data_IF_179830669158
#
_entry.id   IF_179830669158
#
_cell.length_a   1.000
_cell.length_b   1.000
_cell.length_c   1.000
_cell.angle_alpha   90.00
_cell.angle_beta   90.00
_cell.angle_gamma   90.00
#
_symmetry.space_group_name_H-M   'P 1'
#
loop_
_entity.id
_entity.type
_entity.pdbx_description
1 polymer ?
#
# COMPACT_ATOMS: atom_id res chain seq x y z
N UNK A 1 19.04 -0.57 78.54
CA UNK A 1 19.46 -0.63 77.49
C UNK A 1 18.73 -2.32 76.42
N UNK A 2 17.80 -1.74 76.09
CA UNK A 2 17.45 -2.91 75.41
C UNK A 2 17.81 -3.27 73.99
N UNK A 3 18.68 -4.42 74.01
CA UNK A 3 19.06 -5.09 72.92
C UNK A 3 18.05 -5.65 71.76
N UNK A 4 18.17 -5.24 70.50
CA UNK A 4 16.66 -5.21 69.71
C UNK A 4 17.07 -7.03 69.40
N UNK A 5 15.62 -7.13 69.29
CA UNK A 5 15.67 -8.72 69.20
C UNK A 5 16.16 -9.06 67.85
N UNK A 6 17.03 -9.95 67.98
CA UNK A 6 17.49 -10.56 67.10
C UNK A 6 16.03 -11.27 65.48
N UNK A 7 16.55 -10.52 64.72
CA UNK A 7 15.31 -11.26 63.62
C UNK A 7 15.27 -12.60 63.68
N UNK A 8 14.29 -13.59 63.44
CA UNK A 8 14.60 -14.88 63.23
C UNK A 8 15.12 -15.52 61.81
N UNK A 9 15.90 -16.66 61.76
CA UNK A 9 16.39 -17.23 60.80
C UNK A 9 15.28 -16.69 59.55
N UNK A 10 13.82 -17.40 60.43
CA UNK A 10 12.74 -18.12 58.79
C UNK A 10 12.65 -16.70 58.67
N UNK A 11 12.52 -15.60 59.14
CA UNK A 11 12.04 -14.29 58.23
C UNK A 11 12.77 -13.33 57.26
N UNK A 12 14.28 -13.50 57.82
CA UNK A 12 14.99 -13.64 56.44
C UNK A 12 15.21 -14.15 54.78
N UNK A 13 14.88 -15.48 55.33
CA UNK A 13 14.26 -16.46 54.20
C UNK A 13 13.11 -16.06 53.66
N UNK A 14 12.15 -15.41 54.00
CA UNK A 14 11.27 -15.21 53.58
C UNK A 14 10.99 -14.07 53.05
N UNK A 15 11.78 -12.61 53.50
CA UNK A 15 12.36 -12.28 52.41
C UNK A 15 13.00 -11.71 51.64
N UNK A 16 13.87 -12.94 51.41
CA UNK A 16 14.87 -13.02 50.26
C UNK A 16 13.91 -13.81 49.25
N UNK A 17 13.23 -14.92 49.71
CA UNK A 17 12.24 -14.94 48.49
C UNK A 17 10.93 -14.47 47.95
N UNK A 18 10.85 -13.07 48.48
CA UNK A 18 9.98 -12.36 48.45
C UNK A 18 10.83 -11.19 47.61
N UNK A 19 12.00 -11.24 48.01
CA UNK A 19 12.89 -10.10 46.91
C UNK A 19 12.97 -10.89 45.30
N UNK A 20 13.28 -12.20 45.39
CA UNK A 20 13.50 -12.71 44.16
C UNK A 20 12.26 -13.31 42.99
N UNK A 21 11.08 -13.17 44.02
CA UNK A 21 9.73 -13.08 43.57
C UNK A 21 9.61 -11.80 42.71
N UNK A 22 9.81 -10.67 43.29
CA UNK A 22 10.24 -9.33 42.86
C UNK A 22 10.85 -9.00 41.77
N UNK A 23 12.08 -9.46 41.97
CA UNK A 23 13.10 -9.24 41.07
C UNK A 23 12.40 -10.03 39.64
N UNK A 24 12.12 -10.87 39.62
CA UNK A 24 11.52 -12.20 39.30
C UNK A 24 10.49 -10.99 37.85
N UNK A 25 9.62 -10.35 38.87
CA UNK A 25 8.07 -9.51 38.14
C UNK A 25 9.01 -8.56 37.36
N UNK A 26 9.96 -7.74 38.07
CA UNK A 26 10.74 -6.89 37.18
C UNK A 26 10.81 -7.31 36.07
N UNK A 27 11.96 -8.14 35.89
CA UNK A 27 12.39 -8.47 34.60
C UNK A 27 11.54 -8.95 33.96
N UNK A 28 10.45 -9.67 33.93
CA UNK A 28 9.52 -10.23 33.15
C UNK A 28 8.47 -8.65 32.77
N UNK A 29 7.98 -7.32 33.85
CA UNK A 29 7.68 -6.59 33.30
C UNK A 29 8.54 -5.59 32.49
N UNK A 30 9.85 -5.60 32.38
CA UNK A 30 10.89 -5.09 31.40
C UNK A 30 11.06 -5.31 30.34
N UNK A 31 11.18 -6.88 30.30
CA UNK A 31 11.32 -7.64 28.89
C UNK A 31 9.33 -7.37 27.41
N UNK A 32 8.47 -7.49 28.33
CA UNK A 32 7.17 -7.30 28.05
C UNK A 32 7.19 -5.78 27.46
N UNK A 33 7.69 -4.89 28.07
CA UNK A 33 8.11 -3.40 27.83
C UNK A 33 8.91 -3.33 26.35
N UNK A 34 9.64 -3.84 26.50
CA UNK A 34 10.70 -3.73 25.99
C UNK A 34 10.27 -4.30 24.06
N UNK A 35 9.33 -5.92 24.15
CA UNK A 35 9.11 -6.40 23.23
C UNK A 35 7.61 -5.28 22.28
N UNK A 36 6.96 -5.04 23.46
CA UNK A 36 6.01 -4.23 23.02
C UNK A 36 6.26 -2.74 22.13
N UNK A 37 7.55 -2.12 22.93
CA UNK A 37 8.12 -0.80 22.41
C UNK A 37 8.37 -0.83 20.72
N UNK A 38 9.01 -2.03 20.96
CA UNK A 38 9.76 -2.73 19.75
C UNK A 38 8.69 -3.15 18.56
N UNK A 39 7.34 -4.03 18.65
CA UNK A 39 5.95 -4.06 18.45
C UNK A 39 5.67 -2.83 18.02
N UNK A 40 5.55 -1.50 18.74
CA UNK A 40 4.36 -0.32 18.81
C UNK A 40 5.38 0.61 17.64
N UNK A 41 6.84 0.34 16.88
CA UNK A 41 7.46 1.31 16.58
C UNK A 41 7.09 0.60 15.04
N UNK A 42 6.51 -0.63 14.67
CA UNK A 42 6.28 -0.95 13.74
C UNK A 42 4.86 -0.54 12.76
N UNK A 43 5.54 0.21 11.74
CA UNK A 43 4.04 0.43 10.72
C UNK A 43 3.01 -0.22 9.72
N UNK A 44 4.31 -1.45 8.89
CA UNK A 44 4.12 -2.15 8.01
C UNK A 44 3.77 -3.49 8.67
N UNK A 45 2.29 -4.01 7.63
CA UNK A 45 2.19 -5.47 8.61
C UNK A 45 3.08 -6.96 8.30
N UNK A 46 3.59 -6.41 7.56
CA UNK A 46 5.00 -7.54 7.22
C UNK A 46 5.88 -7.21 8.45
N UNK A 47 6.31 -6.09 8.97
CA UNK A 47 7.34 -5.59 10.06
C UNK A 47 6.74 -6.10 11.38
N UNK A 48 5.53 -6.11 11.29
CA UNK A 48 4.21 -6.01 12.65
C UNK A 48 4.25 -7.47 13.10
N UNK A 49 4.20 -8.48 12.12
CA UNK A 49 4.09 -10.06 12.19
C UNK A 49 5.31 -10.70 12.33
N UNK A 50 6.00 -9.76 11.63
CA UNK A 50 7.32 -10.81 12.29
C UNK A 50 7.78 -10.36 13.19
N UNK A 51 7.97 -9.02 13.67
CA UNK A 51 7.99 -8.99 15.11
C UNK A 51 7.12 -9.51 16.24
N UNK A 52 5.78 -9.96 15.87
CA UNK A 52 5.39 -10.06 16.47
C UNK A 52 5.69 -11.99 16.63
N UNK A 53 5.90 -12.67 15.75
CA UNK A 53 6.90 -14.09 15.59
C UNK A 53 8.19 -14.29 16.21
N UNK A 54 8.65 -13.30 16.32
CA UNK A 54 10.22 -13.11 16.69
C UNK A 54 10.26 -13.14 18.41
N UNK A 55 9.72 -12.01 18.58
CA UNK A 55 9.44 -11.76 19.90
C UNK A 55 8.52 -13.28 20.70
N UNK A 56 7.54 -13.51 20.10
CA UNK A 56 6.55 -15.22 20.82
C UNK A 56 7.87 -16.18 21.11
N UNK A 57 8.68 -16.41 20.28
CA UNK A 57 9.77 -16.75 20.05
C UNK A 57 10.86 -17.07 20.72
N UNK A 58 11.71 -15.76 21.41
CA UNK A 58 11.98 -15.16 22.42
C UNK A 58 11.73 -15.60 23.52
N UNK A 59 10.19 -15.42 24.16
CA UNK A 59 9.18 -15.71 24.92
C UNK A 59 9.23 -17.23 25.35
N UNK A 60 8.76 -17.69 24.32
CA UNK A 60 8.30 -19.59 24.52
C UNK A 60 10.26 -20.44 24.43
N UNK A 61 11.15 -19.72 24.00
CA UNK A 61 12.55 -20.49 23.85
C UNK A 61 12.61 -21.34 22.51
N UNK A 62 11.45 -20.78 21.84
CA UNK A 62 11.77 -21.33 20.37
C UNK A 62 12.81 -21.15 19.37
N UNK A 63 13.13 -21.24 18.34
CA UNK A 63 14.16 -21.03 17.47
C UNK A 63 13.15 -20.69 16.08
N UNK A 64 12.00 -21.49 15.48
CA UNK A 64 11.00 -21.20 14.45
C UNK A 64 9.86 -21.33 14.99
N UNK A 65 9.30 -20.98 13.51
CA UNK A 65 7.75 -20.36 13.82
C UNK A 65 6.82 -20.68 12.90
N UNK A 66 5.79 -19.81 12.97
CA UNK A 66 4.84 -19.83 11.39
C UNK A 66 3.54 -18.72 11.88
N UNK A 67 3.01 -18.05 11.63
CA UNK A 67 2.05 -17.22 11.75
C UNK A 67 1.05 -17.13 10.61
N UNK A 68 -0.35 -17.26 11.03
CA UNK A 68 -1.11 -17.24 9.54
C UNK A 68 -1.87 -16.56 10.25
N UNK A 69 -2.36 -15.02 9.57
CA UNK A 69 -3.00 -14.10 9.75
C UNK A 69 -4.40 -14.68 8.39
N UNK A 70 -5.44 -14.68 9.17
CA UNK A 70 -6.27 -15.07 8.15
C UNK A 70 -7.64 -14.59 9.12
N UNK A 71 -7.95 -13.36 9.04
CA UNK A 71 -9.16 -12.65 9.28
C UNK A 71 -10.51 -13.59 9.42
N UNK A 72 -11.35 -13.14 10.61
CA UNK A 72 -12.21 -14.33 10.63
C UNK A 72 -13.45 -14.16 9.56
N UNK A 73 -13.71 -12.59 9.37
CA UNK A 73 -14.34 -11.93 8.39
C UNK A 73 -14.36 -12.47 6.83
N UNK A 74 -13.12 -12.82 6.60
CA UNK A 74 -13.16 -13.05 5.24
C UNK A 74 -12.96 -11.61 4.38
N UNK A 75 -12.39 -10.74 5.24
CA UNK A 75 -11.80 -9.46 4.53
C UNK A 75 -10.45 -9.13 4.43
N UNK A 76 -9.53 -10.63 4.24
CA UNK A 76 -8.30 -10.02 4.07
C UNK A 76 -7.42 -8.72 5.03
N UNK A 77 -6.24 -8.52 4.75
CA UNK A 77 -5.79 -9.39 4.01
C UNK A 77 -4.65 -10.84 5.13
N UNK A 78 -4.98 -11.38 4.09
CA UNK A 78 -4.85 -13.15 4.37
C UNK A 78 -2.58 -12.99 4.12
N UNK A 79 -2.54 -13.63 5.19
CA UNK A 79 -0.93 -13.94 5.09
C UNK A 79 -0.18 -14.95 5.73
N UNK A 80 0.96 -15.58 5.21
CA UNK A 80 1.43 -16.46 6.34
C UNK A 80 2.93 -15.98 6.19
N UNK A 81 3.36 -16.09 7.05
CA UNK A 81 5.17 -16.25 7.20
C UNK A 81 5.75 -16.70 8.44
N UNK A 82 6.63 -17.17 7.99
CA UNK A 82 7.66 -18.44 8.91
C UNK A 82 9.12 -17.05 9.14
N UNK A 83 9.13 -17.69 10.66
CA UNK A 83 10.65 -17.31 11.29
C UNK A 83 12.32 -18.59 10.83
N UNK A 84 12.67 -18.47 10.98
CA UNK A 84 13.41 -19.78 10.85
C UNK A 84 13.25 -21.01 9.59
N UNK A 85 12.84 -20.49 8.45
CA UNK A 85 11.62 -21.53 7.86
C UNK A 85 11.98 -20.59 6.51
N UNK A 86 12.08 -21.02 5.21
CA UNK A 86 12.54 -20.89 4.00
C UNK A 86 11.02 -20.97 3.58
N UNK A 87 10.67 -20.20 2.24
CA UNK A 87 9.57 -20.30 1.52
C UNK A 87 9.52 -21.51 0.83
N UNK A 88 10.23 -22.31 1.03
CA UNK A 88 10.09 -23.72 0.33
C UNK A 88 9.50 -24.59 1.68
N UNK A 89 10.07 -24.17 2.63
CA UNK A 89 9.35 -25.10 4.18
C UNK A 89 7.77 -24.81 4.52
N UNK A 90 7.71 -23.39 3.98
CA UNK A 90 6.06 -23.21 3.94
C UNK A 90 5.06 -23.84 3.36
N UNK A 91 6.21 -23.58 1.91
CA UNK A 91 4.97 -24.84 1.27
C UNK A 91 5.25 -26.30 1.02
N UNK A 92 6.06 -26.76 2.02
CA UNK A 92 5.60 -28.14 2.60
C UNK A 92 4.56 -27.93 3.54
N UNK A 93 4.68 -27.06 4.43
CA UNK A 93 3.95 -27.01 5.70
C UNK A 93 2.36 -26.97 5.22
N UNK A 94 2.51 -26.12 4.40
CA UNK A 94 0.59 -26.01 3.28
C UNK A 94 0.41 -27.57 2.75
N UNK A 95 0.87 -28.18 2.35
CA UNK A 95 0.60 -29.46 1.97
C UNK A 95 0.14 -30.65 3.36
N UNK A 96 0.65 -29.81 4.46
CA UNK A 96 -0.50 -30.83 5.69
C UNK A 96 -1.73 -30.85 5.69
N UNK A 97 -2.71 -31.36 5.87
CA UNK A 97 -4.18 -31.19 6.21
C UNK A 97 -4.24 -30.17 7.09
N UNK A 98 -4.90 -29.29 6.86
CA UNK A 98 -5.00 -28.22 8.29
C UNK A 98 -5.47 -28.31 9.10
N UNK A 99 -6.56 -29.52 9.54
CA UNK A 99 -7.06 -29.77 10.44
C UNK A 99 -6.15 -30.74 11.57
N UNK A 100 -5.23 -31.25 10.82
CA UNK A 100 -3.68 -31.98 11.64
C UNK A 100 -2.84 -30.71 12.23
N UNK A 101 -2.96 -29.38 11.97
CA UNK A 101 -1.88 -28.42 12.24
C UNK A 101 -2.89 -28.08 13.32
N UNK A 102 -2.06 -27.43 14.48
CA UNK A 102 -2.43 -26.43 15.73
C UNK A 102 -2.97 -25.17 15.40
N UNK A 103 -2.43 -24.51 13.89
CA UNK A 103 -2.84 -23.33 13.63
C UNK A 103 -4.44 -23.58 12.93
N UNK A 104 -3.94 -24.59 12.18
CA UNK A 104 -5.92 -25.17 11.59
C UNK A 104 -6.74 -25.29 12.42
N UNK A 105 -6.46 -26.05 13.56
CA UNK A 105 -7.62 -26.55 14.62
C UNK A 105 -7.88 -25.14 15.12
N UNK A 106 -7.27 -24.28 15.74
CA UNK A 106 -7.91 -22.45 16.29
C UNK A 106 -8.30 -21.92 15.21
N UNK A 107 -7.78 -21.27 13.72
CA UNK A 107 -8.72 -20.95 13.23
C UNK A 107 -9.53 -21.82 12.48
N UNK A 108 -10.04 -23.04 12.82
CA UNK A 108 -11.52 -23.65 12.35
C UNK A 108 -12.09 -23.84 13.55
N UNK A 109 -11.85 -23.57 14.58
CA UNK A 109 -12.21 -23.73 15.52
C UNK A 109 -13.55 -22.94 15.76
N UNK A 110 -14.33 -23.27 17.22
CA UNK A 110 -15.51 -22.38 17.59
C UNK A 110 -14.57 -20.92 18.26
N UNK A 111 -15.79 -19.72 17.89
CA UNK A 111 -15.25 -18.73 18.93
C UNK A 111 -15.15 -18.83 20.50
N UNK A 112 -13.74 -18.41 20.97
CA UNK A 112 -13.50 -18.63 22.49
C UNK A 112 -13.27 -20.29 22.46
N UNK A 113 -12.87 -20.90 21.74
CA UNK A 113 -12.27 -22.24 21.78
C UNK A 113 -10.71 -22.20 22.38
N UNK A 114 -10.02 -23.18 21.77
CA UNK A 114 -8.84 -23.74 22.10
C UNK A 114 -8.19 -22.32 22.55
N UNK A 115 -7.47 -21.68 24.33
CA UNK A 115 -6.59 -20.53 24.44
C UNK A 115 -4.92 -20.63 23.76
N UNK A 116 -4.96 -22.43 23.69
CA UNK A 116 -3.44 -22.27 23.67
C UNK A 116 -3.58 -24.01 22.93
N UNK A 117 -2.49 -24.53 22.47
CA UNK A 117 -2.60 -25.91 21.83
C UNK A 117 -0.68 -26.28 22.17
N UNK A 118 -0.89 -26.95 22.79
CA UNK A 118 0.54 -27.39 23.04
C UNK A 118 0.55 -28.80 22.54
N UNK A 119 1.79 -29.44 21.75
CA UNK A 119 1.88 -30.40 20.83
C UNK A 119 3.20 -31.22 21.72
N UNK A 120 3.68 -31.33 22.96
CA UNK A 120 5.21 -31.72 23.31
C UNK A 120 6.00 -32.61 22.64
N UNK A 121 5.43 -33.75 22.29
CA UNK A 121 6.02 -34.60 21.44
C UNK A 121 5.04 -35.14 19.91
N UNK A 122 5.42 -34.65 19.36
CA UNK A 122 4.74 -34.76 18.10
C UNK A 122 4.78 -36.43 17.56
N UNK A 123 6.30 -37.24 17.91
CA UNK A 123 6.10 -38.24 17.67
C UNK A 123 5.84 -39.38 18.23
N UNK A 124 5.35 -39.23 19.87
CA UNK A 124 4.81 -40.06 20.82
C UNK A 124 3.64 -40.32 20.42
N UNK A 125 2.46 -39.14 19.46
CA UNK A 125 1.53 -38.77 19.32
C UNK A 125 0.69 -40.36 18.62
N UNK A 126 -0.15 -41.11 18.80
CA UNK A 126 -0.69 -42.38 17.93
C UNK A 126 -1.38 -41.95 17.14
N UNK A 127 -2.36 -40.87 16.84
CA UNK A 127 -2.65 -40.49 15.75
C UNK A 127 -2.46 -38.98 14.87
N UNK A 128 -0.83 -38.92 14.90
CA UNK A 128 -0.37 -37.77 13.97
C UNK A 128 -0.40 -38.22 12.66
N UNK A 129 -1.00 -37.47 11.75
CA UNK A 129 -1.26 -37.51 10.49
C UNK A 129 0.10 -37.70 9.73
N UNK A 130 -0.18 -39.02 8.74
CA UNK A 130 1.53 -39.43 8.74
C UNK A 130 1.76 -38.31 7.33
N UNK A 131 1.55 -37.30 7.10
CA UNK A 131 2.12 -36.18 5.87
C UNK A 131 2.27 -34.92 7.04
N UNK A 132 1.80 -34.74 8.47
CA UNK A 132 2.60 -34.08 9.19
C UNK A 132 4.04 -34.67 9.57
N UNK A 133 3.49 -36.19 10.24
CA UNK A 133 4.49 -36.62 10.80
C UNK A 133 5.75 -36.32 9.71
N UNK A 134 6.04 -37.05 8.09
CA UNK A 134 6.95 -36.93 7.31
C UNK A 134 7.05 -35.05 7.17
N UNK A 135 6.25 -33.83 7.66
CA UNK A 135 6.91 -32.68 7.21
C UNK A 135 7.69 -32.37 8.41
N UNK A 136 7.05 -32.53 9.59
CA UNK A 136 7.84 -32.28 10.77
C UNK A 136 9.21 -33.18 10.51
N UNK A 137 9.58 -34.37 10.07
CA UNK A 137 11.09 -34.89 10.34
C UNK A 137 11.74 -34.57 9.12
N UNK A 138 11.28 -34.03 8.16
CA UNK A 138 11.86 -32.92 6.88
C UNK A 138 12.16 -31.68 7.72
N UNK A 139 11.43 -30.77 8.01
CA UNK A 139 11.82 -29.59 8.53
C UNK A 139 12.67 -29.97 9.82
N UNK A 140 12.62 -30.81 10.51
CA UNK A 140 13.36 -31.06 12.21
C UNK A 140 12.80 -30.63 13.12
N UNK A 141 11.59 -30.74 12.86
CA UNK A 141 10.61 -30.18 14.68
C UNK A 141 9.81 -31.42 15.26
N UNK A 142 9.79 -30.76 16.69
CA UNK A 142 9.13 -32.56 17.44
C UNK A 142 8.59 -32.06 18.13
N UNK A 143 8.20 -30.82 18.06
CA UNK A 143 6.87 -29.94 19.20
C UNK A 143 6.61 -28.84 18.53
N UNK A 144 5.40 -28.27 19.30
CA UNK A 144 4.79 -27.56 18.67
C UNK A 144 4.26 -26.79 19.74
N UNK A 145 4.32 -25.31 20.16
CA UNK A 145 3.37 -24.57 20.77
C UNK A 145 2.58 -23.73 19.71
N UNK A 146 1.58 -22.89 20.23
CA UNK A 146 0.25 -22.08 19.47
C UNK A 146 -0.37 -21.68 20.02
N UNK A 147 -0.63 -20.40 19.98
CA UNK A 147 -1.78 -19.16 20.47
C UNK A 147 -2.96 -18.67 19.31
N UNK A 148 -3.71 -18.23 19.32
CA UNK A 148 -4.62 -17.63 18.77
C UNK A 148 -4.10 -16.28 18.41
N UNK A 149 -3.75 -15.47 17.59
CA UNK A 149 -4.27 -14.24 17.63
C UNK A 149 -5.96 -13.71 17.85
N UNK A 150 -5.74 -13.58 18.52
CA UNK A 150 -7.66 -13.30 19.29
C UNK A 150 -7.66 -12.20 20.31
N UNK A 151 -8.71 -11.57 20.50
CA UNK A 151 -8.89 -10.95 21.52
C UNK A 151 -10.57 -10.42 21.10
N UNK A 152 -11.52 -9.96 22.85
CA UNK A 152 -12.81 -9.68 22.49
C UNK A 152 -12.66 -8.57 21.72
N UNK A 153 -11.91 -7.24 21.39
CA UNK A 153 -12.67 -6.58 20.63
C UNK A 153 -11.80 -6.53 19.08
N UNK A 154 -10.80 -7.22 18.82
CA UNK A 154 -10.53 -7.51 17.87
C UNK A 154 -10.97 -8.62 16.74
N UNK A 155 -11.45 -9.58 17.61
CA UNK A 155 -12.16 -10.75 17.08
C UNK A 155 -10.68 -11.88 17.02
N UNK A 156 -11.15 -13.13 16.03
CA UNK A 156 -9.73 -13.55 15.89
C UNK A 156 -9.27 -13.05 14.31
N UNK A 157 -7.98 -12.95 14.38
CA UNK A 157 -7.19 -12.01 13.18
C UNK A 157 -6.32 -13.31 12.54
N UNK A 158 -6.15 -14.55 13.38
CA UNK A 158 -5.09 -15.47 13.25
C UNK A 158 -4.51 -16.08 14.19
N UNK A 159 -3.38 -17.23 13.86
CA UNK A 159 -2.81 -17.90 15.01
C UNK A 159 -1.03 -17.77 14.98
N UNK A 160 -0.78 -17.75 15.77
CA UNK A 160 1.00 -18.41 15.62
C UNK A 160 1.22 -19.61 15.95
N UNK A 161 2.21 -20.03 16.00
CA UNK A 161 2.63 -21.37 16.11
C UNK A 161 4.47 -21.31 16.25
N UNK A 162 5.04 -22.02 17.68
CA UNK A 162 6.22 -22.09 17.39
C UNK A 162 6.94 -23.55 17.45
N UNK A 163 7.58 -23.89 16.71
CA UNK A 163 8.37 -25.27 16.72
C UNK A 163 9.68 -25.30 17.70
N UNK A 164 10.03 -26.40 18.12
CA UNK A 164 10.92 -27.35 18.79
C UNK A 164 11.77 -28.16 17.97
N UNK A 165 13.12 -28.32 18.02
CA UNK A 165 13.83 -29.08 17.80
C UNK A 165 13.66 -30.66 18.24
N UNK A 166 13.30 -30.59 19.58
CA UNK A 166 13.79 -31.65 20.50
C UNK A 166 11.91 -31.68 21.46
N UNK A 167 11.59 -32.54 21.48
CA UNK A 167 10.55 -32.57 22.68
C UNK A 167 9.90 -31.42 23.59
N UNK A 168 9.49 -31.00 23.60
CA UNK A 168 9.65 -29.74 24.68
C UNK A 168 8.02 -28.53 24.90
N UNK A 169 7.65 -28.30 25.47
CA UNK A 169 6.54 -27.41 26.46
C UNK A 169 7.24 -26.59 26.61
N UNK A 170 6.55 -24.74 26.55
CA UNK A 170 6.87 -24.01 27.22
C UNK A 170 6.59 -23.88 28.88
N UNK A 171 7.38 -23.79 29.93
CA UNK A 171 6.89 -23.73 31.26
C UNK A 171 5.66 -22.57 31.35
N UNK A 172 5.09 -22.52 32.83
CA UNK A 172 3.84 -21.89 32.79
C UNK A 172 4.20 -20.53 32.78
N UNK A 173 5.31 -19.98 33.32
CA UNK A 173 5.74 -18.44 32.93
C UNK A 173 5.81 -18.36 31.89
N UNK A 174 6.74 -18.63 31.04
CA UNK A 174 6.81 -18.34 29.33
C UNK A 174 5.12 -18.28 29.08
N UNK A 175 4.33 -19.46 29.19
CA UNK A 175 2.85 -19.38 28.43
C UNK A 175 2.32 -17.99 28.99
N UNK A 176 2.48 -17.82 30.28
CA UNK A 176 1.51 -16.72 30.61
C UNK A 176 2.55 -14.74 29.79
N UNK A 177 3.58 -15.04 29.94
CA UNK A 177 4.43 -13.98 28.89
C UNK A 177 3.92 -13.65 27.77
N UNK A 178 3.66 -15.04 27.13
CA UNK A 178 3.47 -15.24 25.38
C UNK A 178 2.05 -14.76 25.26
N UNK A 179 0.92 -15.40 26.43
CA UNK A 179 -0.11 -14.85 26.24
C UNK A 179 -0.47 -13.50 26.61
N UNK A 180 -0.02 -12.92 27.03
CA UNK A 180 -0.18 -11.09 27.89
C UNK A 180 0.34 -10.65 26.35
N UNK A 181 1.51 -10.34 25.82
CA UNK A 181 1.99 -9.94 24.50
C UNK A 181 1.47 -10.28 23.12
N UNK A 182 0.61 -11.69 23.26
CA UNK A 182 0.09 -12.09 22.11
C UNK A 182 -1.25 -10.62 22.08
N UNK A 183 -1.87 -11.15 23.17
CA UNK A 183 -2.99 -9.89 23.35
C UNK A 183 -2.53 -8.59 22.93
N UNK A 184 -1.77 -8.17 23.31
CA UNK A 184 -1.02 -6.66 22.93
C UNK A 184 -0.83 -6.57 20.96
N UNK A 185 -0.26 -7.58 20.88
CA UNK A 185 0.28 -7.91 19.73
C UNK A 185 -0.95 -7.76 18.90
N UNK A 186 -2.33 -8.52 19.37
CA UNK A 186 -3.22 -8.74 18.65
C UNK A 186 -3.99 -7.57 18.42
N UNK A 187 -4.14 -6.84 19.43
CA UNK A 187 -4.55 -5.23 19.48
C UNK A 187 -3.92 -4.38 18.52
N UNK A 188 -2.51 -4.03 18.51
CA UNK A 188 -1.56 -3.83 17.54
C UNK A 188 -1.77 -3.94 16.14
N UNK A 189 -1.60 -5.49 15.74
CA UNK A 189 -2.57 -6.06 14.40
C UNK A 189 -3.67 -5.64 13.71
N UNK A 190 -4.84 -5.80 14.50
CA UNK A 190 -6.18 -5.29 14.42
C UNK A 190 -5.81 -3.86 13.40
N UNK A 191 -5.50 -2.92 14.39
CA UNK A 191 -5.41 -1.71 14.00
C UNK A 191 -4.56 -1.25 12.72
N UNK A 192 -3.52 -2.18 12.36
CA UNK A 192 -2.49 -2.11 11.25
C UNK A 192 -3.89 -2.56 10.00
N UNK A 193 -4.17 -3.53 10.13
CA UNK A 193 -5.01 -4.57 9.57
C UNK A 193 -6.08 -3.89 9.17
N UNK A 194 -7.56 -3.32 9.74
CA UNK A 194 -8.45 -1.95 9.74
C UNK A 194 -7.73 -0.93 8.35
N UNK A 195 -6.24 -0.26 8.77
CA UNK A 195 -5.70 0.88 7.98
C UNK A 195 -5.66 0.35 7.07
N UNK A 196 -4.63 -1.04 6.60
CA UNK A 196 -4.81 -1.76 5.45
C UNK A 196 -6.04 -1.56 4.48
N UNK A 197 -6.87 -2.47 5.45
CA UNK A 197 -8.54 -2.42 4.31
C UNK A 197 -9.01 -0.95 4.49
N UNK A 198 -9.34 -0.13 4.69
CA UNK A 198 -9.20 0.88 4.45
C UNK A 198 -8.56 2.16 3.37
N UNK A 199 -7.35 1.60 3.47
CA UNK A 199 -6.34 2.19 2.37
C UNK A 199 -6.66 1.13 0.92
N UNK A 200 -6.93 -0.22 1.19
CA UNK A 200 -7.02 -1.03 -0.10
C UNK A 200 -8.82 -0.31 -0.90
N UNK A 201 -9.86 -0.38 0.28
CA UNK A 201 -10.89 0.28 -0.10
C UNK A 201 -10.59 1.06 -0.92
N UNK A 202 -10.16 2.51 -0.80
CA UNK A 202 -9.84 3.71 -1.21
C UNK A 202 -9.28 3.79 -2.30
N UNK A 203 -7.93 2.77 -2.56
CA UNK A 203 -7.84 2.48 -3.55
C UNK A 203 -8.18 2.14 -4.56
N UNK A 204 -9.67 0.96 -4.26
CA UNK A 204 -10.52 0.34 -5.07
C UNK A 204 -11.65 1.69 -5.63
N UNK A 205 -12.52 2.54 -4.85
CA UNK A 205 -13.17 3.52 -4.81
C UNK A 205 -11.95 4.41 -6.09
N UNK A 206 -11.15 4.73 -5.68
CA UNK A 206 -10.22 5.84 -6.56
C UNK A 206 -9.88 5.00 -8.52
N UNK A 207 -9.88 3.69 -8.02
CA UNK A 207 -9.71 2.91 -9.70
C UNK A 207 -10.75 2.88 -10.09
N UNK A 208 -12.30 2.40 -9.45
CA UNK A 208 -13.40 2.35 -10.19
C UNK A 208 -13.78 3.83 -10.93
N UNK A 209 -13.54 4.73 -10.57
CA UNK A 209 -13.91 6.63 -10.64
C UNK A 209 -13.06 6.62 -11.70
N UNK A 210 -11.97 5.94 -12.50
CA UNK A 210 -11.04 6.51 -13.32
C UNK A 210 -11.66 5.57 -14.39
N UNK A 211 -11.38 5.44 -15.53
CA UNK A 211 -11.37 4.77 -17.54
C UNK A 211 -10.88 3.32 -16.25
N UNK A 212 -11.76 2.70 -17.03
CA UNK A 212 -11.22 0.71 -17.08
C UNK A 212 -10.94 0.83 -18.46
N UNK A 213 -10.95 1.47 -19.55
CA UNK A 213 -10.57 0.98 -20.71
C UNK A 213 -10.53 2.87 -21.42
N UNK A 214 -8.94 2.14 -22.04
CA UNK A 214 -8.94 3.78 -22.78
C UNK A 214 -9.74 3.47 -24.28
N UNK A 215 -10.18 4.20 -25.29
CA UNK A 215 -10.31 4.71 -26.20
C UNK A 215 -9.69 3.81 -27.37
N UNK A 216 -10.16 3.41 -28.75
CA UNK A 216 -9.38 3.01 -29.57
C UNK A 216 -10.04 3.73 -30.95
N UNK A 217 -9.37 5.13 -31.06
CA UNK A 217 -9.39 5.52 -32.01
C UNK A 217 -8.62 5.38 -33.50
N UNK A 218 -8.96 5.23 -35.09
CA UNK A 218 -7.89 5.83 -35.66
C UNK A 218 -7.25 6.99 -35.61
N UNK A 219 -5.55 6.72 -35.88
CA UNK A 219 -4.26 8.14 -35.71
C UNK A 219 -3.47 7.76 -34.23
N UNK A 220 -4.26 7.18 -33.09
CA UNK A 220 -3.73 7.79 -32.06
C UNK A 220 -3.72 6.49 -30.81
N UNK A 221 -2.69 6.15 -30.78
CA UNK A 221 -2.99 4.96 -29.48
C UNK A 221 -3.15 5.16 -28.21
N UNK A 222 -3.43 4.92 -27.33
CA UNK A 222 -3.30 5.78 -25.84
C UNK A 222 -2.84 4.64 -25.20
N UNK A 223 -2.01 5.15 -24.14
CA UNK A 223 -1.68 4.41 -22.98
C UNK A 223 -1.99 5.21 -21.66
N UNK A 224 -2.21 4.41 -20.63
CA UNK A 224 -2.26 4.97 -19.06
C UNK A 224 -1.43 4.20 -18.08
N UNK A 225 -0.83 5.04 -17.66
CA UNK A 225 0.12 4.18 -15.92
C UNK A 225 -0.48 5.54 -14.67
N UNK A 226 -0.72 4.35 -13.55
CA UNK A 226 -0.70 5.33 -12.27
C UNK A 226 -0.05 4.62 -11.06
N UNK A 227 -0.28 5.50 -9.59
CA UNK A 227 0.56 4.48 -9.09
C UNK A 227 -0.23 5.83 -8.26
N UNK A 228 -1.08 4.98 -7.29
CA UNK A 228 -1.26 6.14 -5.79
C UNK A 228 -0.82 5.96 -4.54
N UNK A 229 -0.81 7.65 -3.87
CA UNK A 229 -0.43 7.36 -2.68
C UNK A 229 -0.68 6.42 -1.75
N UNK A 230 -0.07 6.34 -0.48
CA UNK A 230 -0.66 5.32 0.46
C UNK A 230 -2.10 5.55 1.13
N UNK A 231 -2.36 7.00 1.13
CA UNK A 231 -3.76 7.71 1.58
C UNK A 231 -4.89 7.93 0.21
N UNK A 232 -4.57 7.06 -0.96
CA UNK A 232 -5.54 7.57 -1.98
C UNK A 232 -5.27 9.18 -2.61
N UNK A 233 -5.41 9.73 -3.56
CA UNK A 233 -5.06 10.75 -3.83
C UNK A 233 -6.23 11.78 -5.26
N UNK A 234 -5.89 12.52 -5.22
CA UNK A 234 -6.85 13.20 -6.10
C UNK A 234 -6.71 13.36 -7.77
N UNK A 235 -5.19 12.98 -8.11
CA UNK A 235 -5.27 12.49 -9.40
C UNK A 235 -5.64 11.72 -10.67
N UNK A 236 -6.42 12.48 -11.37
CA UNK A 236 -6.85 11.40 -12.59
C UNK A 236 -6.48 11.54 -13.80
N UNK A 237 -7.05 10.82 -14.84
CA UNK A 237 -6.78 11.30 -16.09
C UNK A 237 -8.06 10.75 -16.75
N UNK A 238 -8.23 11.41 -18.06
CA UNK A 238 -9.57 10.87 -18.75
C UNK A 238 -9.18 10.81 -20.67
N UNK A 239 -9.44 9.97 -20.95
CA UNK A 239 -9.88 10.11 -22.59
C UNK A 239 -11.18 9.47 -22.84
N UNK A 240 -11.71 10.57 -23.63
CA UNK A 240 -13.56 10.26 -24.23
C UNK A 240 -13.36 10.90 -25.76
N UNK A 241 -13.98 9.44 -26.11
CA UNK A 241 -14.32 9.63 -27.52
C UNK A 241 -15.30 10.63 -27.21
N UNK A 242 -14.91 11.98 -28.47
CA UNK A 242 -16.25 13.38 -28.50
C UNK A 242 -16.65 12.75 -30.27
N UNK A 243 -17.89 13.49 -30.65
CA UNK A 243 -18.04 13.91 -31.95
C UNK A 243 -16.67 13.82 -32.95
N UNK A 244 -17.82 13.49 -34.05
CA UNK A 244 -16.87 13.71 -34.94
C UNK A 244 -15.49 13.08 -35.47
N UNK A 245 -15.01 11.72 -34.50
CA UNK A 245 -13.79 10.90 -34.30
C UNK A 245 -13.20 12.24 -32.89
N UNK A 246 -12.95 12.94 -32.68
CA UNK A 246 -12.51 13.40 -32.19
C UNK A 246 -12.21 13.04 -30.88
N UNK A 247 -10.96 13.24 -30.09
CA UNK A 247 -10.60 12.90 -28.81
C UNK A 247 -10.62 14.19 -27.54
N UNK A 248 -11.16 14.02 -26.44
CA UNK A 248 -10.58 14.33 -25.09
C UNK A 248 -9.78 13.87 -24.61
N UNK A 249 -8.31 14.40 -24.21
CA UNK A 249 -7.05 13.99 -23.35
C UNK A 249 -7.36 14.63 -22.35
N UNK A 250 -7.37 14.48 -20.93
CA UNK A 250 -7.45 15.40 -19.76
C UNK A 250 -6.97 14.49 -18.88
N UNK A 251 -6.16 15.56 -17.82
CA UNK A 251 -5.40 14.90 -16.23
C UNK A 251 -5.67 15.90 -15.66
N UNK A 252 -5.26 16.00 -14.23
CA UNK A 252 -5.66 16.74 -13.34
C UNK A 252 -5.41 15.91 -11.99
N UNK A 253 -5.25 16.95 -11.03
CA UNK A 253 -4.74 16.69 -9.78
C UNK A 253 -5.85 17.57 -8.78
N UNK A 254 -6.22 16.83 -7.74
CA UNK A 254 -7.22 17.84 -6.34
C UNK A 254 -6.48 17.99 -5.07
N UNK A 255 -6.39 18.81 -4.93
CA UNK A 255 -5.26 19.24 -3.54
C UNK A 255 -5.94 18.23 -2.36
N UNK A 256 -5.22 17.96 -1.60
CA UNK A 256 -5.33 17.10 -0.87
C UNK A 256 -5.31 15.62 -0.95
N UNK A 257 -5.77 14.71 0.35
CA UNK A 257 -5.80 13.43 -0.08
C UNK A 257 -6.46 12.52 0.55
N UNK A 258 -7.22 11.29 0.88
CA UNK A 258 -7.78 10.59 1.72
C UNK A 258 -9.13 10.70 0.52
N UNK A 259 -10.03 9.91 1.87
CA UNK A 259 -11.69 9.95 0.76
C UNK A 259 -12.21 11.36 0.18
N UNK A 260 -11.98 12.29 0.59
CA UNK A 260 -12.52 13.65 0.16
C UNK A 260 -11.89 14.25 -0.98
N UNK A 261 -10.29 13.76 -1.13
CA UNK A 261 -10.19 14.28 -2.39
C UNK A 261 -10.76 13.47 -3.48
N UNK A 262 -10.59 11.87 -3.14
CA UNK A 262 -11.14 10.81 -4.24
C UNK A 262 -12.53 11.12 -4.86
N UNK A 263 -13.37 11.72 -3.58
CA UNK A 263 -15.26 11.96 -4.07
C UNK A 263 -14.67 13.56 -4.89
N UNK A 264 -14.17 14.53 -4.65
CA UNK A 264 -13.94 15.83 -5.55
C UNK A 264 -13.26 15.34 -6.40
N UNK A 265 -12.28 14.64 -6.75
CA UNK A 265 -11.80 14.12 -8.29
C UNK A 265 -12.78 13.51 -8.89
N UNK A 266 -13.72 12.62 -8.07
CA UNK A 266 -14.75 11.93 -9.49
C UNK A 266 -15.39 12.81 -9.94
N UNK A 267 -15.93 13.80 -9.11
CA UNK A 267 -16.82 15.05 -9.47
C UNK A 267 -16.54 15.61 -10.44
N UNK A 268 -15.50 16.53 -10.34
CA UNK A 268 -14.78 17.26 -10.95
C UNK A 268 -14.74 16.38 -12.62
N UNK A 269 -13.94 15.50 -12.79
CA UNK A 269 -13.90 14.54 -13.80
C UNK A 269 -14.93 13.93 -14.34
N UNK A 270 -16.22 13.86 -13.91
CA UNK A 270 -17.45 13.22 -14.37
C UNK A 270 -18.23 14.88 -14.95
N UNK A 271 -17.77 15.91 -14.23
CA UNK A 271 -18.11 17.39 -14.90
C UNK A 271 -17.13 17.59 -15.92
N UNK A 272 -16.44 17.53 -16.50
CA UNK A 272 -14.92 17.77 -16.93
C UNK A 272 -15.62 16.91 -18.50
N UNK A 273 -15.95 15.26 -18.39
CA UNK A 273 -16.38 14.81 -19.63
C UNK A 273 -17.91 15.21 -19.83
N UNK A 274 -19.09 16.19 -19.08
CA UNK A 274 -20.29 16.79 -19.56
C UNK A 274 -19.69 17.69 -20.34
N UNK A 275 -19.06 18.69 -19.30
CA UNK A 275 -18.53 19.75 -20.53
C UNK A 275 -17.78 19.65 -21.67
N UNK A 276 -16.82 18.60 -21.52
CA UNK A 276 -16.01 17.97 -22.96
C UNK A 276 -17.19 17.92 -24.19
N UNK A 277 -18.06 17.08 -23.77
CA UNK A 277 -19.40 16.35 -24.81
C UNK A 277 -19.88 17.57 -25.57
N UNK A 278 -20.17 18.75 -24.73
CA UNK A 278 -20.80 19.92 -25.16
C UNK A 278 -20.41 20.68 -25.76
N UNK A 279 -18.78 21.52 -25.15
CA UNK A 279 -18.16 22.37 -25.96
C UNK A 279 -16.67 21.92 -25.94
N UNK A 280 -16.40 20.42 -26.18
CA UNK A 280 -15.38 20.04 -26.27
C UNK A 280 -13.76 20.97 -27.25
N UNK A 281 -14.34 21.70 -28.38
CA UNK A 281 -13.88 22.11 -29.31
C UNK A 281 -12.66 23.10 -28.60
N UNK A 282 -13.68 23.88 -27.25
CA UNK A 282 -12.95 24.97 -26.80
C UNK A 282 -12.54 24.13 -25.47
N UNK A 283 -11.05 23.98 -25.31
CA UNK A 283 -11.04 23.71 -24.11
C UNK A 283 -11.04 24.78 -22.79
N UNK A 284 -10.39 25.90 -22.88
CA UNK A 284 -10.74 27.17 -22.15
C UNK A 284 -12.31 26.82 -21.78
N UNK A 285 -13.23 26.79 -22.82
CA UNK A 285 -15.12 26.79 -22.16
C UNK A 285 -14.94 25.70 -21.39
N UNK A 286 -14.58 24.80 -21.48
CA UNK A 286 -14.38 23.59 -20.92
C UNK A 286 -14.01 23.37 -19.03
N UNK A 287 -12.70 24.52 -19.40
CA UNK A 287 -11.80 24.38 -17.97
C UNK A 287 -12.38 25.78 -17.15
N UNK A 288 -12.97 26.78 -18.16
CA UNK A 288 -14.03 27.83 -17.17
C UNK A 288 -15.02 27.43 -16.65
N UNK A 289 -15.82 26.46 -17.20
CA UNK A 289 -17.05 25.62 -16.36
C UNK A 289 -16.49 25.14 -15.72
N UNK A 290 -15.35 24.13 -15.51
CA UNK A 290 -15.02 23.56 -14.24
C UNK A 290 -14.87 24.11 -13.28
N UNK A 291 -14.33 25.79 -13.25
CA UNK A 291 -13.53 26.35 -12.29
C UNK A 291 -14.87 26.85 -11.64
N UNK A 292 -16.01 27.15 -12.34
CA UNK A 292 -17.11 27.75 -11.86
C UNK A 292 -17.70 26.97 -11.13
N UNK A 293 -17.85 25.24 -11.55
CA UNK A 293 -18.80 24.47 -10.99
C UNK A 293 -17.87 24.42 -9.39
N UNK A 294 -16.29 23.87 -9.33
CA UNK A 294 -15.65 23.92 -8.14
C UNK A 294 -15.57 24.90 -6.94
N UNK A 295 -15.82 26.22 -7.53
CA UNK A 295 -15.71 27.20 -6.46
C UNK A 295 -17.29 27.18 -6.09
N UNK A 296 -18.59 26.53 -6.91
CA UNK A 296 -19.67 27.21 -6.09
C UNK A 296 -20.03 25.97 -5.33
N UNK A 297 -18.93 24.70 -5.42
CA UNK A 297 -19.69 23.17 -5.21
C UNK A 297 -18.37 23.11 -3.92
N UNK A 298 -17.36 23.70 -4.00
CA UNK A 298 -16.37 23.35 -2.89
C UNK A 298 -15.08 23.93 -2.94
N UNK A 299 -16.11 25.47 -2.21
CA UNK A 299 -15.37 26.53 -2.37
C UNK A 299 -14.13 26.66 -1.16
N UNK A 300 -13.30 25.49 -0.94
CA UNK A 300 -12.15 25.82 -0.05
C UNK A 300 -10.99 24.68 -0.59
N UNK A 301 -11.16 24.40 -1.81
CA UNK A 301 -10.72 22.88 -2.41
C UNK A 301 -9.99 23.97 -4.06
N UNK A 302 -8.38 23.46 -4.46
CA UNK A 302 -8.10 23.69 -5.59
C UNK A 302 -7.86 22.52 -6.27
N UNK A 303 -7.38 22.68 -7.56
CA UNK A 303 -7.04 21.51 -8.55
C UNK A 303 -6.61 22.35 -9.62
N UNK A 304 -5.43 21.33 -9.53
CA UNK A 304 -5.04 21.60 -11.14
C UNK A 304 -5.68 20.57 -12.85
N UNK A 305 -5.53 21.28 -13.50
CA UNK A 305 -6.00 20.36 -14.75
C UNK A 305 -5.80 21.15 -16.12
N UNK A 306 -5.42 19.59 -17.04
CA UNK A 306 -5.00 19.94 -18.36
C UNK A 306 -6.32 19.14 -19.17
N UNK A 307 -6.97 20.23 -20.15
CA UNK A 307 -7.72 19.38 -20.94
C UNK A 307 -7.40 19.53 -22.35
N UNK A 308 -7.12 18.46 -23.75
CA UNK A 308 -6.99 18.83 -24.59
C UNK A 308 -7.92 18.08 -25.65
N UNK A 309 -8.48 19.08 -26.54
CA UNK A 309 -9.49 18.54 -27.48
C UNK A 309 -8.32 17.70 -28.96
N UNK A 310 -8.32 16.72 -29.27
CA UNK A 310 -7.70 16.08 -29.87
C UNK A 310 -8.28 15.66 -31.35
N UNK A 311 -7.75 16.17 -32.14
CA UNK A 311 -8.32 15.39 -33.67
C UNK A 311 -7.25 14.88 -34.28
N UNK A 312 -6.96 13.52 -34.17
CA UNK A 312 -6.29 12.39 -34.47
C UNK A 312 -6.12 12.11 -35.88
N UNK A 313 -7.19 12.34 -37.07
CA UNK A 313 -6.44 12.75 -37.76
C UNK A 313 -5.58 13.36 -38.50
N UNK A 314 -6.04 14.68 -37.96
CA UNK A 314 -4.90 15.86 -38.52
C UNK A 314 -3.31 16.00 -37.27
N UNK A 315 -3.78 15.58 -36.54
CA UNK A 315 -2.71 14.65 -35.47
C UNK A 315 -2.43 16.27 -34.68
N UNK A 316 -3.59 17.10 -34.45
CA UNK A 316 -3.40 18.29 -33.94
C UNK A 316 -3.99 18.14 -32.79
N UNK A 317 -3.39 18.92 -31.60
CA UNK A 317 -4.27 19.25 -30.16
C UNK A 317 -4.51 20.60 -29.75
N UNK A 318 -5.77 20.77 -29.53
CA UNK A 318 -6.09 22.00 -28.80
C UNK A 318 -6.07 21.60 -27.37
N UNK A 319 -5.44 22.60 -26.47
CA UNK A 319 -5.10 22.37 -25.30
C UNK A 319 -5.23 23.57 -24.70
N UNK A 320 -5.56 23.44 -23.20
CA UNK A 320 -5.50 24.66 -21.89
C UNK A 320 -5.24 23.97 -20.75
N UNK A 321 -4.58 24.31 -19.91
CA UNK A 321 -4.29 24.33 -18.60
C UNK A 321 -4.80 25.36 -17.21
N UNK A 322 -5.10 24.26 -16.19
CA UNK A 322 -5.36 25.48 -14.99
C UNK A 322 -4.16 24.70 -14.15
N UNK A 323 -3.33 25.48 -13.86
CA UNK A 323 -1.89 25.51 -12.94
C UNK A 323 -1.48 24.19 -13.16
N UNK A 324 -1.36 23.66 -14.28
CA UNK A 324 -0.75 22.36 -14.45
C UNK A 324 0.77 22.42 -15.19
N UNK A 325 1.49 21.39 -15.15
CA UNK A 325 2.46 21.26 -16.13
C UNK A 325 2.32 20.69 -17.29
N UNK A 326 3.56 21.42 -17.84
CA UNK A 326 3.25 21.27 -19.72
C UNK A 326 3.47 20.10 -19.56
N UNK A 327 2.84 19.84 -21.35
CA UNK A 327 3.17 18.48 -21.26
C UNK A 327 4.34 18.41 -22.01
N UNK A 328 4.64 16.71 -22.49
CA UNK A 328 5.90 16.37 -22.99
C UNK A 328 5.54 15.91 -24.26
N UNK A 329 6.15 16.18 -25.61
CA UNK A 329 6.52 15.86 -27.11
C UNK A 329 7.63 14.94 -26.84
N UNK A 330 7.42 13.62 -27.43
CA UNK A 330 8.95 12.96 -27.57
C UNK A 330 8.50 12.39 -28.56
N UNK A 331 9.49 12.15 -29.38
CA UNK A 331 9.75 11.01 -30.62
C UNK A 331 10.72 11.08 -31.33
N UNK A 332 11.09 10.71 -32.96
CA UNK A 332 12.38 10.35 -33.53
C UNK A 332 12.88 11.56 -33.69
N UNK A 333 12.84 12.92 -33.53
CA UNK A 333 13.08 14.28 -34.02
C UNK A 333 13.49 15.05 -33.02
N UNK A 334 12.27 15.18 -32.17
CA UNK A 334 12.52 16.19 -31.11
C UNK A 334 12.16 15.86 -29.67
N UNK A 335 12.01 16.31 -28.40
CA UNK A 335 11.49 15.65 -27.17
C UNK A 335 11.83 17.02 -26.70
N UNK A 336 10.34 17.58 -26.49
CA UNK A 336 10.25 19.03 -25.73
C UNK A 336 9.09 19.55 -24.93
N UNK A 337 9.36 20.16 -24.04
CA UNK A 337 8.34 20.38 -23.34
C UNK A 337 7.35 21.40 -24.53
N UNK A 338 5.53 21.61 -24.54
CA UNK A 338 4.93 22.55 -24.87
C UNK A 338 4.61 23.65 -24.07
N UNK A 339 4.92 24.75 -24.64
CA UNK A 339 5.03 26.35 -23.76
C UNK A 339 3.31 26.10 -23.99
N UNK A 340 3.11 26.02 -22.62
CA UNK A 340 1.84 26.34 -22.04
C UNK A 340 1.54 27.89 -21.59
N UNK A 341 0.75 28.39 -21.84
CA UNK A 341 0.18 29.81 -20.84
C UNK A 341 0.39 29.54 -19.44
N UNK A 342 0.87 30.16 -18.72
CA UNK A 342 0.96 30.21 -17.25
C UNK A 342 -0.57 30.78 -17.13
N UNK A 343 -1.53 29.96 -16.32
CA UNK A 343 -2.42 30.10 -15.64
C UNK A 343 -2.81 29.87 -14.35
N UNK A 344 -3.59 30.01 -13.63
CA UNK A 344 -3.77 29.24 -11.88
C UNK A 344 -4.77 28.04 -11.78
N UNK A 345 -4.70 27.26 -10.69
CA UNK A 345 -5.16 26.08 -10.60
C UNK A 345 -6.51 26.84 -10.52
N UNK A 346 -7.79 25.64 -10.53
CA UNK A 346 -8.98 25.67 -10.56
C UNK A 346 -9.47 26.34 -9.03
N UNK A 347 -10.16 26.76 -8.87
CA UNK A 347 -10.71 27.31 -7.33
C UNK A 347 -9.99 28.41 -6.75
N UNK A 348 -8.67 28.89 -7.33
CA UNK A 348 -7.55 29.48 -6.49
C UNK A 348 -8.49 31.16 -7.09
N UNK A 349 -8.79 31.80 -8.19
CA UNK A 349 -9.18 32.60 -8.39
C UNK A 349 -10.76 33.35 -9.06
N UNK A 350 -10.96 34.37 -8.74
CA UNK A 350 -12.41 34.80 -8.55
C UNK A 350 -12.74 34.98 -10.30
N UNK A 351 -11.69 35.43 -11.42
CA UNK A 351 -11.67 35.10 -12.68
C UNK A 351 -10.70 34.15 -13.02
N UNK A 352 -11.16 33.21 -13.82
CA UNK A 352 -9.61 32.35 -14.15
C UNK A 352 -10.03 32.70 -15.74
N UNK A 353 -9.01 32.58 -16.16
CA UNK A 353 -8.50 32.89 -17.69
C UNK A 353 -7.12 31.84 -18.54
N UNK A 354 -7.29 31.45 -19.10
CA UNK A 354 -6.11 30.86 -19.88
C UNK A 354 -6.36 30.82 -21.56
N UNK A 355 -5.25 31.06 -22.04
CA UNK A 355 -5.12 31.27 -23.59
C UNK A 355 -4.98 29.69 -24.18
N UNK A 356 -5.59 29.32 -25.10
CA UNK A 356 -5.54 27.82 -25.65
C UNK A 356 -4.40 27.82 -26.68
N UNK A 357 -3.32 26.48 -26.76
CA UNK A 357 -2.33 26.50 -27.68
C UNK A 357 -2.80 25.65 -28.38
N UNK A 358 -2.32 25.32 -29.79
CA UNK A 358 -1.99 24.67 -30.37
C UNK A 358 -0.99 23.59 -30.78
N UNK A 359 -1.29 22.16 -30.81
CA UNK A 359 -0.11 21.44 -31.18
C UNK A 359 -0.20 20.47 -32.16
N UNK A 360 0.62 20.16 -33.30
CA UNK A 360 0.98 19.65 -34.15
C UNK A 360 1.84 18.32 -33.72
N UNK A 361 1.17 16.99 -33.41
CA UNK A 361 2.25 16.33 -33.97
C UNK A 361 2.61 15.77 -35.00
N UNK A 362 3.87 14.89 -34.71
CA UNK A 362 4.53 14.13 -36.38
C UNK A 362 4.27 13.27 -36.32
N UNK A 363 4.05 12.33 -37.15
CA UNK A 363 3.38 11.07 -37.12
C UNK A 363 5.09 10.16 -36.35
N UNK A 364 4.63 9.64 -35.35
CA UNK A 364 5.44 8.58 -34.54
C UNK A 364 5.50 9.60 -33.42
N UNK A 365 5.42 10.51 -32.99
CA UNK A 365 5.30 11.57 -31.78
C UNK A 365 4.50 10.39 -30.43
N UNK A 366 5.24 10.79 -29.32
CA UNK A 366 4.04 10.71 -28.47
C UNK A 366 3.78 11.71 -27.61
N UNK A 367 2.98 12.29 -26.96
CA UNK A 367 1.94 13.37 -26.24
C UNK A 367 1.91 12.72 -24.83
N UNK A 368 3.22 13.19 -23.85
CA UNK A 368 2.90 12.92 -22.41
C UNK A 368 2.43 13.73 -21.54
N UNK A 369 1.07 13.40 -20.96
CA UNK A 369 0.60 14.48 -19.71
C UNK A 369 0.08 13.71 -18.49
N UNK A 370 1.19 14.51 -17.70
CA UNK A 370 1.36 13.71 -16.40
C UNK A 370 1.03 14.65 -15.28
N UNK A 371 0.59 14.13 -14.27
CA UNK A 371 0.39 15.15 -12.75
C UNK A 371 1.85 15.20 -12.07
N UNK A 372 1.60 16.17 -10.85
CA UNK A 372 3.02 17.27 -10.59
C UNK A 372 3.85 15.75 -9.93
N UNK A 373 2.67 14.88 -9.08
CA UNK A 373 3.54 13.81 -8.21
C UNK A 373 4.50 12.78 -9.15
N UNK A 374 4.89 13.18 -10.24
CA UNK A 374 5.43 12.24 -11.03
C UNK A 374 6.97 13.68 -10.84
N UNK A 375 6.80 15.00 -10.70
CA UNK A 375 8.14 15.87 -10.32
C UNK A 375 8.13 15.53 -8.93
N UNK A 376 7.37 15.78 -7.99
CA UNK A 376 7.53 16.07 -6.69
C UNK A 376 8.51 14.82 -6.10
N UNK A 377 7.90 13.53 -6.63
CA UNK A 377 8.52 11.83 -6.04
C UNK A 377 9.82 11.43 -6.51
N UNK A 378 10.71 12.41 -7.36
CA UNK A 378 12.04 12.46 -7.85
C UNK A 378 12.61 13.25 -6.50
N UNK A 379 12.62 13.91 -6.03
CA UNK A 379 12.58 14.47 -4.46
C UNK A 379 13.86 15.31 -4.93
N UNK A 380 13.81 15.96 -5.80
CA UNK A 380 14.87 17.08 -6.62
C UNK A 380 14.38 18.23 -6.75
N UNK A 381 15.03 19.43 -6.91
CA UNK A 381 14.28 20.87 -7.33
C UNK A 381 13.29 20.80 -8.40
N UNK A 382 12.82 21.46 -8.86
CA UNK A 382 11.50 21.21 -9.67
C UNK A 382 12.25 21.40 -11.11
N UNK A 383 13.05 22.59 -11.55
CA UNK A 383 13.68 22.31 -12.49
C UNK A 383 14.57 21.28 -13.25
N UNK A 384 15.46 20.78 -11.76
CA UNK A 384 16.01 19.68 -12.24
C UNK A 384 15.16 18.03 -12.18
N UNK A 385 13.91 18.33 -11.90
CA UNK A 385 12.67 17.40 -11.84
C UNK A 385 12.38 17.47 -13.32
N UNK A 386 12.32 18.46 -14.22
CA UNK A 386 11.82 19.07 -15.39
C UNK A 386 12.78 18.00 -16.22
N UNK A 387 14.15 18.64 -16.02
CA UNK A 387 15.20 18.09 -17.00
C UNK A 387 15.28 16.57 -16.53
N UNK A 388 15.17 16.02 -15.78
CA UNK A 388 15.35 14.31 -15.76
C UNK A 388 14.32 13.68 -16.07
N UNK A 389 12.97 14.32 -16.35
CA UNK A 389 11.90 14.02 -16.95
C UNK A 389 12.41 13.61 -18.51
N UNK A 390 12.85 15.40 -19.14
CA UNK A 390 13.11 15.27 -20.27
C UNK A 390 14.19 14.48 -20.97
N UNK A 391 15.29 14.54 -20.19
CA UNK A 391 16.10 13.05 -20.24
C UNK A 391 15.36 11.49 -20.39
N UNK A 392 14.50 11.39 -19.62
CA UNK A 392 14.08 9.99 -19.73
C UNK A 392 13.38 10.08 -20.85
N UNK A 393 12.15 10.95 -21.57
CA UNK A 393 11.38 10.77 -22.72
C UNK A 393 12.55 10.62 -23.71
N UNK A 394 13.87 11.90 -23.98
CA UNK A 394 15.01 11.66 -25.14
C UNK A 394 15.59 10.34 -25.19
N UNK A 395 15.50 9.71 -23.32
CA UNK A 395 16.30 8.36 -23.51
C UNK A 395 15.56 7.01 -24.16
N UNK A 396 14.06 7.37 -24.90
CA UNK A 396 13.43 5.88 -25.08
C UNK A 396 14.02 5.41 -26.23
N UNK A 397 14.66 4.17 -26.66
CA UNK A 397 14.91 3.43 -27.21
C UNK A 397 14.01 3.17 -28.65
N UNK A 398 14.58 3.24 -29.79
CA UNK A 398 13.44 3.10 -30.71
C UNK A 398 12.48 2.41 -30.87
N UNK A 399 13.07 0.85 -30.61
CA UNK A 399 12.03 -0.03 -30.42
C UNK A 399 10.77 0.06 -29.84
N UNK A 400 11.14 1.09 -28.48
CA UNK A 400 10.38 1.14 -27.75
C UNK A 400 9.31 2.80 -28.19
N UNK A 401 9.32 3.29 -28.45
CA UNK A 401 8.61 4.54 -29.40
C UNK A 401 7.73 3.81 -30.00
N UNK A 402 7.61 2.56 -30.90
CA UNK A 402 6.06 2.26 -31.29
C UNK A 402 4.99 2.25 -30.57
N UNK A 403 5.56 1.99 -29.18
CA UNK A 403 4.40 1.35 -28.21
C UNK A 403 4.15 2.55 -27.09
N UNK A 404 3.35 3.45 -27.39
CA UNK A 404 2.98 4.23 -25.67
C UNK A 404 2.92 3.65 -24.57
N UNK A 405 2.47 2.42 -24.28
CA UNK A 405 2.94 1.79 -22.95
C UNK A 405 4.38 1.51 -23.14
N UNK A 406 5.30 1.53 -23.45
CA UNK A 406 6.41 1.21 -23.55
C UNK A 406 7.07 2.45 -23.25
N UNK A 407 6.55 3.33 -23.81
CA UNK A 407 7.05 4.35 -23.56
C UNK A 407 7.06 5.36 -22.42
N UNK A 408 6.10 5.05 -21.64
CA UNK A 408 5.29 5.52 -20.42
C UNK A 408 6.05 4.64 -19.02
N UNK A 409 6.73 3.27 -19.54
CA UNK A 409 7.19 2.30 -18.55
C UNK A 409 8.54 2.74 -18.54
N UNK A 410 9.31 2.85 -19.74
CA UNK A 410 10.52 3.83 -19.99
C UNK A 410 10.44 5.11 -19.30
N UNK A 411 9.74 5.91 -19.15
CA UNK A 411 9.84 7.04 -18.41
C UNK A 411 9.55 7.04 -17.20
N UNK A 412 8.94 6.31 -16.61
CA UNK A 412 8.64 6.28 -15.00
C UNK A 412 9.84 5.20 -14.35
N UNK A 413 10.31 3.97 -15.10
CA UNK A 413 11.23 3.86 -14.50
C UNK A 413 12.85 4.56 -14.52
N UNK A 414 13.21 5.30 -15.48
CA UNK A 414 14.11 6.48 -15.52
C UNK A 414 13.74 7.62 -14.50
N UNK A 415 12.13 8.06 -14.69
CA UNK A 415 12.45 9.24 -13.45
C UNK A 415 12.33 9.09 -12.07
N UNK A 416 11.85 7.64 -11.94
CA UNK A 416 11.74 7.06 -10.41
C UNK A 416 12.00 5.76 -10.31
N UNK A 417 13.69 5.19 -10.62
CA UNK A 417 14.26 3.61 -10.38
C UNK A 417 13.89 3.01 -9.35
N UNK A 418 13.36 3.52 -8.43
CA UNK A 418 13.16 2.90 -7.06
C UNK A 418 11.78 2.44 -6.98
N UNK A 419 11.21 2.70 -8.23
CA UNK A 419 9.71 2.46 -8.44
C UNK A 419 9.01 3.71 -7.45
N UNK A 420 7.34 3.66 -8.31
CA UNK A 420 6.35 4.59 -8.12
C UNK A 420 5.93 4.06 -6.54
N UNK A 421 5.94 2.73 -5.95
CA UNK A 421 6.24 2.55 -4.86
C UNK A 421 7.09 2.64 -3.64
N UNK A 422 8.44 3.26 -3.88
CA UNK A 422 9.14 3.01 -2.43
C UNK A 422 9.65 4.27 -2.07
N UNK A 423 9.38 5.09 -2.73
CA UNK A 423 9.62 6.79 -2.11
C UNK A 423 8.46 6.91 -1.09
N UNK A 424 8.47 7.48 0.08
CA UNK A 424 7.70 8.02 1.07
C UNK A 424 6.89 9.06 0.52
N UNK A 425 6.76 9.47 -0.91
CA UNK A 425 5.73 10.60 -1.54
C UNK A 425 4.49 9.84 -1.18
N UNK A 426 3.89 11.10 -0.78
CA UNK A 426 2.29 10.54 -0.44
C UNK A 426 1.40 10.86 -1.63
N UNK A 427 2.01 11.76 -2.53
CA UNK A 427 0.97 11.76 -3.66
C UNK A 427 1.18 10.97 -5.03
N UNK A 428 -0.04 11.01 -5.84
CA UNK A 428 -0.49 10.42 -6.60
C UNK A 428 0.02 10.24 -7.78
N UNK A 429 0.65 9.83 -8.93
CA UNK A 429 1.54 9.66 -10.10
C UNK A 429 0.31 9.40 -11.04
N UNK A 430 0.07 9.70 -12.08
CA UNK A 430 -0.20 9.88 -13.24
C UNK A 430 0.03 10.31 -14.44
N UNK A 431 0.67 8.87 -15.24
CA UNK A 431 0.94 9.63 -17.01
C UNK A 431 -0.11 9.21 -17.92
N UNK A 432 -0.41 10.18 -18.66
CA UNK A 432 -1.37 9.65 -19.79
C UNK A 432 -0.18 9.75 -21.22
N UNK A 433 -0.04 8.78 -22.22
CA UNK A 433 0.63 8.51 -23.21
C UNK A 433 -0.15 8.94 -24.50
N UNK A 434 0.03 9.79 -25.34
CA UNK A 434 -0.98 9.87 -26.66
C UNK A 434 0.07 9.54 -27.40
N UNK A 435 0.09 8.63 -28.56
CA UNK A 435 0.98 8.27 -29.83
C UNK A 435 0.39 8.15 -30.82
N UNK A 436 0.98 9.04 -31.94
CA UNK A 436 -0.13 9.71 -33.17
C UNK A 436 0.99 8.76 -34.38
N UNK A 437 0.11 7.86 -35.02
CA UNK A 437 0.34 7.45 -36.26
C UNK A 437 1.17 8.14 -37.81
#
# INVERSE_FOLDING_TARGET
>A
VDVPSAVSPGAVGEVALLQDRLAGWVSDLTTLQELTERLARTSALTEALQEVLRAGAALVGARRGLLVLEPRDGLGPDRTIGLGLARADLGHIETVPRSSMSYGRILDGPPGGEREIAEPDLFSEDGLDPRHREVAARLGYAASYALPLSTDAAGRLGAAVWFYDEPAEPVERQRHLAGLYIRYATEHLARIVELERTRACMTTIAEELLPARLPRLPGVQLAARRSSGPYGGGDWYDALPLPDAALGLAVGSVTGSGPSAVAAMGRLRASLRAYAVMEGEDPVAVLSDLELLLRFTEPARTATALFAYCEPALRKLTLAGAGHSPPLVTGPRRTEFVETSLSAPLGMLACWEAPSIELTAEPGETVLLYTDGLLHRTGDPIDRAFARLHAAAASVPRPMRVDPGAVADHVLRTVLPDGPGRTEGTEDVVLLAARFE
#
